data_IF_486177866243
#
_entry.id   IF_486177866243
#
_cell.length_a   1.000
_cell.length_b   1.000
_cell.length_c   1.000
_cell.angle_alpha   90.00
_cell.angle_beta   90.00
_cell.angle_gamma   90.00
#
_symmetry.space_group_name_H-M   'P 1'
#
loop_
_entity.id
_entity.type
_entity.pdbx_description
1 polymer ?
#
# COMPACT_ATOMS: atom_id res chain seq x y z
N UNK A 1 12.87 -7.54 3.03
CA UNK A 1 12.88 -6.09 3.86
C UNK A 1 14.13 -5.84 5.16
N UNK A 2 13.80 -6.91 5.69
CA UNK A 2 14.57 -6.99 6.89
C UNK A 2 15.96 -6.84 6.70
N UNK A 3 16.17 -8.48 5.95
CA UNK A 3 17.83 -8.38 5.59
C UNK A 3 17.94 -7.01 4.81
N UNK A 4 17.85 -6.26 3.80
CA UNK A 4 18.38 -4.99 3.32
C UNK A 4 18.18 -4.22 3.92
N UNK A 5 17.56 -3.85 5.58
CA UNK A 5 17.77 -2.97 6.07
C UNK A 5 18.60 -3.56 7.20
N UNK A 6 18.86 -4.45 7.33
CA UNK A 6 20.64 -4.82 8.68
C UNK A 6 22.04 -4.98 7.62
N UNK A 7 21.73 -5.28 6.28
CA UNK A 7 22.84 -4.89 5.43
C UNK A 7 23.42 -3.12 5.21
N UNK A 8 21.98 -2.43 5.39
CA UNK A 8 22.64 -1.06 4.94
C UNK A 8 22.72 -0.17 6.13
N UNK A 9 22.41 -1.00 7.34
CA UNK A 9 22.53 -0.81 8.98
C UNK A 9 22.85 -1.52 9.90
N UNK A 10 23.75 -2.35 9.69
CA UNK A 10 24.14 -3.67 10.75
C UNK A 10 23.95 -3.03 12.19
N UNK A 11 23.40 -3.72 12.85
CA UNK A 11 23.11 -3.48 14.29
C UNK A 11 21.98 -2.42 14.77
N UNK A 12 22.01 -1.47 13.46
CA UNK A 12 20.95 -0.32 13.62
C UNK A 12 19.37 -0.40 13.65
N UNK A 13 18.84 -1.67 13.47
CA UNK A 13 17.70 -1.83 12.90
C UNK A 13 16.66 -1.88 14.01
N UNK A 14 15.93 -1.08 14.64
CA UNK A 14 14.86 -1.55 15.61
C UNK A 14 13.48 -1.68 15.13
N UNK A 15 12.81 -3.16 15.19
CA UNK A 15 11.62 -3.42 14.83
C UNK A 15 10.07 -2.90 15.88
N UNK A 16 9.84 -1.86 15.55
CA UNK A 16 8.38 -1.98 16.50
C UNK A 16 7.31 -1.95 15.65
N UNK A 17 6.45 -2.76 16.44
CA UNK A 17 5.04 -3.83 16.15
C UNK A 17 4.17 -2.81 16.02
N UNK A 18 3.33 -2.98 14.73
CA UNK A 18 2.47 -1.59 14.41
C UNK A 18 0.91 -2.03 13.95
N UNK A 19 0.10 -2.30 12.83
CA UNK A 19 -1.22 -3.09 12.50
C UNK A 19 -0.95 -4.55 12.38
N UNK A 20 -1.80 -5.03 12.18
CA UNK A 20 -1.46 -6.25 12.02
C UNK A 20 -2.81 -7.38 12.95
N UNK A 21 -3.77 -7.09 11.90
CA UNK A 21 -5.41 -7.72 12.40
C UNK A 21 -5.42 -9.02 12.27
N UNK A 22 -4.67 -9.79 11.78
CA UNK A 22 -4.61 -11.45 11.41
C UNK A 22 -3.49 -12.19 11.83
N UNK A 23 -3.84 -12.14 13.45
CA UNK A 23 -2.47 -13.50 14.65
C UNK A 23 -1.73 -14.54 13.89
N UNK A 24 -2.13 -15.09 12.79
CA UNK A 24 -1.23 -15.87 11.87
C UNK A 24 -0.59 -15.43 10.65
N UNK A 25 -0.88 -14.74 10.18
CA UNK A 25 -0.12 -13.68 9.26
C UNK A 25 0.91 -13.04 9.84
N UNK A 26 0.73 -12.03 10.65
CA UNK A 26 0.95 -11.35 11.82
C UNK A 26 2.24 -12.27 12.48
N UNK A 27 1.96 -13.10 12.92
CA UNK A 27 3.14 -14.08 13.65
C UNK A 27 4.03 -14.67 12.66
N UNK A 28 3.66 -15.02 11.26
CA UNK A 28 4.65 -15.37 10.40
C UNK A 28 5.41 -14.08 9.87
N UNK A 29 4.74 -13.35 9.40
CA UNK A 29 5.19 -11.74 9.06
C UNK A 29 6.39 -11.76 9.98
N UNK A 30 6.22 -11.36 11.55
CA UNK A 30 7.23 -11.13 12.30
C UNK A 30 8.36 -12.37 12.53
N UNK A 31 7.58 -13.90 12.32
CA UNK A 31 9.59 -14.53 12.28
C UNK A 31 9.89 -14.72 11.21
N UNK A 32 9.65 -14.40 10.11
CA UNK A 32 10.41 -13.78 8.59
C UNK A 32 11.43 -12.74 8.94
N UNK A 33 10.28 -11.61 9.61
CA UNK A 33 11.35 -10.18 9.97
C UNK A 33 12.55 -10.40 10.79
N UNK A 34 12.22 -11.01 12.05
CA UNK A 34 13.01 -11.27 13.05
C UNK A 34 14.92 -12.59 12.09
N UNK A 35 14.39 -13.75 11.46
CA UNK A 35 14.84 -14.64 10.53
C UNK A 35 16.15 -13.78 9.26
N UNK A 36 15.13 -12.41 8.90
CA UNK A 36 15.97 -11.62 8.46
C UNK A 36 16.73 -10.58 8.78
N UNK A 37 16.75 -9.91 10.03
CA UNK A 37 17.51 -9.41 10.78
C UNK A 37 18.99 -10.20 11.56
N UNK A 38 18.66 -11.49 11.81
CA UNK A 38 19.44 -12.21 12.26
C UNK A 38 20.18 -12.74 10.78
N UNK A 39 20.21 -12.58 10.40
CA UNK A 39 20.89 -13.31 8.67
C UNK A 39 20.43 -14.36 8.47
N UNK A 40 19.76 -15.34 8.96
CA UNK A 40 19.39 -16.62 9.02
C UNK A 40 18.71 -16.79 7.57
N UNK A 41 18.68 -17.93 7.06
CA UNK A 41 18.06 -17.98 5.75
C UNK A 41 16.51 -17.17 5.54
N UNK A 42 16.11 -17.12 4.52
CA UNK A 42 14.42 -16.65 4.39
C UNK A 42 14.10 -17.27 3.15
N UNK A 43 12.92 -17.53 2.97
CA UNK A 43 12.13 -18.64 1.65
C UNK A 43 12.66 -17.67 0.74
N UNK A 44 13.15 -17.76 -0.72
CA UNK A 44 13.06 -17.84 -1.73
C UNK A 44 11.95 -16.86 -2.11
N UNK A 45 11.95 -15.47 -2.35
CA UNK A 45 11.11 -14.23 -3.07
C UNK A 45 11.20 -14.64 -4.46
N UNK A 46 10.10 -14.72 -5.28
CA UNK A 46 10.07 -14.76 -7.00
C UNK A 46 9.94 -13.17 -7.28
N UNK A 47 10.56 -12.65 -7.54
CA UNK A 47 10.36 -11.43 -8.67
C UNK A 47 9.41 -11.14 -9.89
N UNK A 48 8.18 -10.67 -9.55
CA UNK A 48 7.37 -10.49 -10.93
C UNK A 48 8.49 -9.98 -11.97
N UNK A 49 8.08 -10.39 -13.26
CA UNK A 49 8.35 -9.01 -14.34
C UNK A 49 7.95 -8.18 -15.02
N UNK A 50 6.97 -7.56 -14.02
CA UNK A 50 5.89 -6.35 -14.22
C UNK A 50 5.58 -5.86 -13.03
N UNK A 51 5.86 -4.83 -12.06
CA UNK A 51 4.61 -4.46 -11.42
C UNK A 51 3.62 -4.31 -11.47
N UNK A 52 2.45 -4.28 -11.27
CA UNK A 52 1.06 -4.08 -11.45
C UNK A 52 0.90 -2.64 -11.70
N UNK A 53 0.01 -1.94 -12.86
CA UNK A 53 -0.27 -0.58 -13.28
C UNK A 53 -0.62 0.49 -12.24
N UNK A 54 -1.05 -0.10 -10.84
CA UNK A 54 -1.35 0.70 -9.60
C UNK A 54 -0.13 0.97 -9.06
N UNK A 55 0.27 0.33 -8.39
CA UNK A 55 1.65 0.14 -8.34
C UNK A 55 2.83 1.12 -9.06
N UNK A 56 2.85 0.82 -10.28
CA UNK A 56 3.80 1.25 -11.18
C UNK A 56 3.71 3.08 -11.19
N UNK A 57 2.29 3.58 -11.13
CA UNK A 57 1.96 4.73 -10.91
C UNK A 57 2.28 5.03 -10.00
N UNK A 58 2.31 4.54 -9.09
CA UNK A 58 2.02 5.33 -7.21
C UNK A 58 3.95 5.40 -7.39
N UNK A 59 4.77 4.41 -7.66
CA UNK A 59 6.17 4.45 -7.40
C UNK A 59 6.56 5.77 -8.79
N UNK A 60 6.09 5.75 -9.34
CA UNK A 60 6.45 7.13 -10.49
C UNK A 60 5.72 7.86 -9.88
N UNK A 61 4.93 8.15 -9.37
CA UNK A 61 4.34 9.79 -8.50
C UNK A 61 5.11 10.10 -7.54
N UNK A 62 5.54 9.22 -6.98
CA UNK A 62 6.92 9.16 -5.71
C UNK A 62 8.06 10.07 -6.17
N UNK A 63 8.53 8.85 -7.08
CA UNK A 63 10.29 9.25 -7.89
C UNK A 63 9.97 10.94 -8.20
N UNK A 64 8.39 11.11 -9.25
CA UNK A 64 9.13 12.67 -9.78
C UNK A 64 8.42 13.28 -8.58
N UNK A 65 7.21 13.35 -7.45
CA UNK A 65 7.39 14.17 -6.32
C UNK A 65 8.84 14.32 -5.15
N UNK A 66 9.38 13.34 -5.11
CA UNK A 66 11.15 13.59 -4.42
C UNK A 66 12.13 13.91 -5.48
N UNK A 67 12.44 13.28 -6.22
CA UNK A 67 13.50 13.86 -7.24
C UNK A 67 13.67 15.37 -6.77
N UNK A 68 13.25 16.75 -6.85
CA UNK A 68 13.57 17.71 -6.62
C UNK A 68 14.75 18.13 -5.49
N UNK A 69 14.31 17.00 -4.57
CA UNK A 69 14.86 16.80 -3.11
C UNK A 69 16.24 15.63 -3.02
N UNK A 70 16.22 14.83 -3.52
CA UNK A 70 16.75 13.41 -3.50
C UNK A 70 17.75 13.29 -4.49
N UNK A 71 19.03 13.47 -4.83
CA UNK A 71 19.69 13.14 -5.82
C UNK A 71 19.75 11.84 -6.42
N UNK A 72 19.68 10.92 -5.48
CA UNK A 72 19.42 9.15 -6.00
C UNK A 72 17.99 9.20 -6.82
N UNK A 73 17.26 9.72 -6.52
CA UNK A 73 15.67 10.15 -6.47
C UNK A 73 16.00 10.72 -8.34
N UNK A 74 16.69 11.70 -8.56
CA UNK A 74 16.56 12.46 -9.92
C UNK A 74 17.69 11.62 -10.57
N UNK A 75 18.47 10.91 -10.10
CA UNK A 75 19.32 9.79 -10.96
C UNK A 75 18.50 8.36 -11.69
N UNK A 76 17.66 7.87 -10.51
CA UNK A 76 16.79 6.92 -10.74
C UNK A 76 15.46 7.76 -12.22
N UNK A 77 14.71 8.84 -11.32
CA UNK A 77 13.97 9.39 -12.70
C UNK A 77 14.67 9.21 -14.05
N UNK A 78 15.92 10.03 -14.24
CA UNK A 78 16.47 10.39 -15.43
C UNK A 78 16.59 8.80 -16.24
N UNK A 79 17.12 7.82 -15.14
CA UNK A 79 17.51 6.64 -16.19
C UNK A 79 15.73 5.84 -16.67
N UNK A 80 14.93 6.26 -15.98
CA UNK A 80 13.05 5.58 -16.09
C UNK A 80 12.76 6.48 -17.14
N UNK A 81 12.89 7.86 -17.31
CA UNK A 81 12.34 8.59 -18.38
C UNK A 81 12.97 8.55 -19.44
N UNK A 82 14.48 7.90 -19.98
CA UNK A 82 15.85 7.60 -20.79
C UNK A 82 14.96 6.43 -21.24
N UNK A 83 14.24 4.96 -20.48
CA UNK A 83 14.04 4.11 -20.79
C UNK A 83 12.69 4.49 -21.67
N UNK A 84 11.60 5.00 -21.00
CA UNK A 84 10.75 5.19 -21.80
C UNK A 84 10.80 6.23 -23.05
N UNK A 85 11.43 6.74 -22.92
CA UNK A 85 11.78 7.65 -24.56
C UNK A 85 12.38 6.25 -24.70
N UNK A 86 13.55 5.35 -25.23
CA UNK A 86 14.10 4.27 -25.72
C UNK A 86 12.48 3.32 -26.44
N UNK A 87 12.13 3.08 -25.56
CA UNK A 87 10.72 2.81 -26.01
C UNK A 87 9.81 3.26 -27.12
N UNK A 88 10.05 4.24 -27.04
CA UNK A 88 9.24 5.18 -28.00
C UNK A 88 8.27 5.26 -27.46
N UNK A 89 7.90 5.62 -25.67
CA UNK A 89 6.97 5.90 -24.85
C UNK A 89 7.08 7.82 -24.36
N UNK A 90 5.87 8.22 -24.40
CA UNK A 90 6.09 9.56 -23.73
C UNK A 90 7.05 9.30 -22.37
N UNK A 91 7.37 10.44 -22.04
CA UNK A 91 7.59 10.73 -20.72
C UNK A 91 6.72 10.31 -19.68
N UNK A 92 7.00 10.09 -18.47
CA UNK A 92 5.77 9.73 -17.26
C UNK A 92 5.59 11.55 -17.10
N UNK A 93 4.52 11.88 -16.84
CA UNK A 93 4.26 12.78 -15.64
C UNK A 93 3.14 12.63 -14.86
N UNK A 94 3.75 12.76 -13.61
CA UNK A 94 2.18 13.01 -12.56
C UNK A 94 1.32 13.66 -13.33
N UNK A 95 -0.31 13.13 -13.45
CA UNK A 95 -1.41 14.01 -13.41
C UNK A 95 -1.82 14.60 -11.61
N UNK A 96 -1.15 15.49 -11.55
CA UNK A 96 -1.65 16.63 -9.94
C UNK A 96 -3.15 16.49 -9.81
N UNK A 97 -4.05 16.32 -10.87
CA UNK A 97 -5.18 16.94 -11.22
C UNK A 97 -6.43 16.42 -10.76
N UNK A 98 -6.30 15.25 -10.22
CA UNK A 98 -7.53 14.15 -9.50
C UNK A 98 -7.16 14.35 -7.48
N UNK A 99 -6.83 15.79 -7.07
CA UNK A 99 -7.24 15.26 -5.58
C UNK A 99 -8.46 15.25 -5.05
N UNK A 100 -9.41 13.82 -5.23
CA UNK A 100 -10.60 13.42 -4.96
C UNK A 100 -10.10 13.61 -3.46
N UNK A 101 -9.58 14.03 -2.98
CA UNK A 101 -9.62 13.53 -1.42
C UNK A 101 -9.51 14.98 -0.58
N UNK A 102 -9.53 16.18 -1.47
CA UNK A 102 -9.25 17.27 -0.47
C UNK A 102 -10.68 17.52 0.76
N UNK A 103 -12.30 17.39 0.23
CA UNK A 103 -13.35 17.06 1.32
C UNK A 103 -12.81 15.81 2.24
N UNK A 104 -12.26 14.65 1.80
CA UNK A 104 -12.60 13.55 2.33
C UNK A 104 -11.11 13.87 3.55
N UNK A 105 -10.11 14.87 3.41
CA UNK A 105 -8.76 14.86 4.29
C UNK A 105 -8.98 16.12 4.52
N UNK A 106 -9.62 16.93 4.51
CA UNK A 106 -10.62 17.74 5.79
C UNK A 106 -12.06 17.42 6.36
N UNK A 107 -12.52 16.26 6.23
CA UNK A 107 -13.20 15.53 6.92
C UNK A 107 -12.57 14.71 7.95
N UNK A 108 -11.56 13.74 7.65
CA UNK A 108 -10.76 12.82 8.06
C UNK A 108 -9.71 14.19 9.08
N UNK A 109 -9.75 14.74 8.76
CA UNK A 109 -8.96 15.66 10.11
C UNK A 109 -9.76 16.30 11.49
N UNK A 110 -11.14 16.51 11.09
CA UNK A 110 -12.09 17.01 11.76
C UNK A 110 -12.63 15.75 12.50
N UNK A 111 -12.33 14.59 12.28
CA UNK A 111 -12.93 13.70 12.94
C UNK A 111 -11.91 12.92 14.39
N UNK A 112 -10.31 13.18 13.85
CA UNK A 112 -9.01 13.11 14.41
C UNK A 112 -8.95 13.67 15.17
N UNK A 113 -9.55 15.16 15.10
CA UNK A 113 -8.99 16.54 16.30
C UNK A 113 -10.34 16.30 17.15
N UNK A 114 -11.50 15.67 16.46
CA UNK A 114 -12.83 15.37 17.58
C UNK A 114 -12.52 14.12 18.69
N UNK A 115 -11.17 13.31 18.38
CA UNK A 115 -11.23 11.69 18.93
C UNK A 115 -12.54 10.88 18.99
N UNK A 116 -12.79 11.25 17.93
CA UNK A 116 -14.28 10.20 17.20
C UNK A 116 -13.75 9.14 16.27
N UNK A 117 -12.22 8.81 16.08
CA UNK A 117 -12.02 7.70 14.75
C UNK A 117 -11.92 6.89 15.61
N UNK A 118 -12.53 5.71 15.06
CA UNK A 118 -13.12 4.28 15.19
C UNK A 118 -12.65 3.04 14.23
N UNK A 119 -11.48 3.37 12.97
CA UNK A 119 -11.08 2.59 12.44
C UNK A 119 -10.36 1.04 13.25
N UNK A 120 -10.48 1.10 14.42
CA UNK A 120 -10.22 -0.54 15.12
C UNK A 120 -11.02 -1.24 14.93
N UNK A 121 -11.99 -1.01 15.34
CA UNK A 121 -13.42 -1.33 15.72
C UNK A 121 -14.41 -2.10 14.34
N UNK A 122 -14.30 -1.72 13.33
CA UNK A 122 -15.07 -1.59 12.17
C UNK A 122 -14.60 -3.06 11.13
N UNK A 123 -13.39 -3.50 11.82
CA UNK A 123 -13.21 -4.77 11.10
C UNK A 123 -14.00 -5.93 11.93
N UNK A 124 -15.12 -6.97 11.24
CA UNK A 124 -15.54 -7.90 12.23
C UNK A 124 -14.38 -8.76 12.08
N UNK A 125 -14.55 -9.22 12.93
CA UNK A 125 -13.83 -11.16 13.74
C UNK A 125 -14.48 -11.75 12.39
N UNK A 126 -13.06 -12.15 11.84
CA UNK A 126 -13.37 -13.14 10.81
C UNK A 126 -14.04 -14.26 11.31
N UNK A 127 -15.00 -14.67 10.93
CA UNK A 127 -16.25 -15.94 11.03
C UNK A 127 -15.21 -17.19 11.07
N UNK A 128 -15.71 -18.22 11.68
CA UNK A 128 -14.63 -19.78 11.77
C UNK A 128 -14.17 -19.85 10.08
N UNK A 129 -15.09 -20.39 9.15
CA UNK A 129 -15.23 -20.80 7.88
C UNK A 129 -13.88 -19.75 7.23
N UNK A 130 -13.84 -18.24 7.45
CA UNK A 130 -12.76 -17.58 6.47
C UNK A 130 -11.54 -17.35 7.60
N UNK A 131 -11.81 -17.57 9.07
CA UNK A 131 -10.33 -17.95 9.68
C UNK A 131 -9.66 -19.18 9.24
N UNK A 132 -10.02 -20.21 9.22
CA UNK A 132 -9.88 -21.50 8.12
C UNK A 132 -9.25 -21.08 7.05
N UNK A 133 -9.97 -20.66 6.59
CA UNK A 133 -9.47 -20.67 4.88
C UNK A 133 -8.40 -19.89 5.11
N UNK A 134 -8.24 -17.93 5.47
CA UNK A 134 -7.05 -17.88 6.05
C UNK A 134 -5.72 -18.63 6.28
N UNK A 135 -5.77 -19.21 7.71
CA UNK A 135 -5.12 -20.06 7.93
C UNK A 135 -4.43 -21.48 7.24
N UNK A 136 -5.27 -21.63 6.80
CA UNK A 136 -5.00 -22.99 5.14
C UNK A 136 -4.00 -22.08 4.32
N UNK A 137 -4.48 -21.07 3.87
CA UNK A 137 -3.95 -20.38 2.69
C UNK A 137 -1.94 -19.79 3.21
N UNK A 138 -2.21 -19.40 4.71
CA UNK A 138 -0.34 -19.13 5.37
C UNK A 138 -0.11 -20.66 5.24
N UNK A 139 -0.55 -21.99 6.05
CA UNK A 139 -0.17 -23.21 5.76
C UNK A 139 0.41 -23.24 4.44
N UNK A 140 -0.19 -23.50 3.53
CA UNK A 140 -0.08 -23.28 1.97
C UNK A 140 1.60 -22.53 1.78
N UNK A 141 1.18 -21.26 2.35
CA UNK A 141 2.70 -20.55 2.00
C UNK A 141 3.77 -20.77 2.64
N UNK A 142 3.92 -21.92 3.81
CA UNK A 142 4.61 -22.21 4.60
C UNK A 142 5.49 -23.05 3.64
N UNK A 143 4.57 -24.54 3.57
CA UNK A 143 4.53 -25.28 3.10
C UNK A 143 6.05 -25.33 1.16
N UNK A 144 4.93 -23.91 1.11
CA UNK A 144 5.71 -23.21 -0.59
C UNK A 144 7.49 -23.39 -0.32
N UNK A 145 7.82 -22.76 0.90
CA UNK A 145 9.25 -21.51 1.14
C UNK A 145 10.39 -22.63 0.74
N UNK A 146 10.94 -22.42 -0.47
CA UNK A 146 12.04 -22.66 -1.29
C UNK A 146 13.08 -21.95 -0.39
N UNK A 147 14.34 -22.27 0.70
CA UNK A 147 15.56 -21.95 1.69
C UNK A 147 16.45 -22.53 0.97
N UNK A 148 17.02 -23.39 0.20
CA UNK A 148 18.06 -24.09 -0.51
C UNK A 148 18.33 -23.57 -1.96
N UNK A 149 17.80 -22.56 -2.52
CA UNK A 149 18.69 -21.43 -3.60
C UNK A 149 18.21 -19.93 -2.90
N UNK A 150 19.71 -19.77 -4.05
CA UNK A 150 19.74 -18.15 -3.41
C UNK A 150 19.45 -17.66 -3.83
N UNK A 151 18.97 -15.93 -3.28
CA UNK A 151 18.20 -14.90 -3.59
C UNK A 151 19.10 -14.14 -4.17
N UNK A 152 18.80 -14.07 -5.93
CA UNK A 152 19.26 -12.93 -6.73
C UNK A 152 18.70 -11.53 -6.67
N UNK A 153 19.30 -10.43 -6.11
CA UNK A 153 18.56 -9.66 -6.44
C UNK A 153 18.72 -9.11 -7.86
N UNK A 154 17.38 -8.11 -8.47
CA UNK A 154 17.08 -7.78 -9.79
C UNK A 154 18.34 -7.23 -10.25
N UNK A 155 18.16 -7.07 -11.49
CA UNK A 155 19.68 -6.32 -12.05
C UNK A 155 18.76 -4.61 -11.93
N UNK A 156 19.52 -3.90 -12.54
CA UNK A 156 18.98 -2.74 -12.80
C UNK A 156 18.43 -2.60 -13.94
N UNK A 157 18.17 -3.17 -14.38
CA UNK A 157 17.89 -3.62 -15.73
C UNK A 157 16.28 -3.87 -15.88
N UNK A 158 16.43 -4.89 -15.02
CA UNK A 158 15.11 -5.77 -14.43
C UNK A 158 14.28 -4.57 -13.71
N UNK A 159 14.90 -4.12 -12.76
CA UNK A 159 14.07 -3.09 -11.82
C UNK A 159 13.66 -1.68 -13.22
N UNK A 160 14.20 -1.06 -14.07
CA UNK A 160 13.50 -0.24 -15.24
C UNK A 160 12.56 -1.39 -15.66
N UNK A 161 12.62 -2.15 -16.34
CA UNK A 161 11.61 -2.82 -17.38
C UNK A 161 10.31 -3.32 -16.12
N UNK A 162 10.35 -3.50 -14.84
CA UNK A 162 9.16 -3.79 -13.99
C UNK A 162 8.72 -2.38 -13.87
N UNK A 163 9.21 -1.02 -14.00
CA UNK A 163 8.49 0.38 -14.13
C UNK A 163 8.31 1.09 -15.23
N UNK A 164 7.75 -0.09 -16.69
CA UNK A 164 7.50 0.96 -17.83
C UNK A 164 6.20 1.44 -17.81
N UNK A 165 5.82 2.55 -17.96
CA UNK A 165 4.30 3.53 -18.22
C UNK A 165 4.11 3.24 -19.59
N UNK A 166 3.10 2.33 -19.74
CA UNK A 166 2.54 1.94 -21.14
C UNK A 166 1.44 1.97 -21.20
N UNK A 167 0.61 1.36 -22.26
CA UNK A 167 -0.59 1.54 -22.70
C UNK A 167 -1.46 0.20 -20.95
N UNK A 168 -0.83 -0.47 -21.20
CA UNK A 168 -0.78 -1.90 -20.50
C UNK A 168 -1.06 -1.96 -19.26
N UNK A 169 0.19 -1.13 -18.49
CA UNK A 169 0.42 -0.58 -16.88
C UNK A 169 -1.30 0.39 -17.17
N UNK A 170 -1.34 1.81 -17.77
CA UNK A 170 -2.48 2.75 -17.53
C UNK A 170 -3.61 1.82 -17.80
N UNK A 171 -4.64 0.88 -18.49
CA UNK A 171 -5.35 -0.16 -18.25
C UNK A 171 -5.66 -0.61 -17.14
N UNK A 172 -4.45 -1.41 -16.77
CA UNK A 172 -3.96 -2.14 -15.26
C UNK A 172 -4.78 -1.27 -14.13
N UNK A 173 -3.70 -0.17 -14.13
CA UNK A 173 -4.40 0.95 -12.84
C UNK A 173 -5.45 0.83 -12.88
N UNK A 174 -5.96 1.63 -14.39
CA UNK A 174 -7.65 1.98 -14.19
C UNK A 174 -8.43 1.07 -13.84
N UNK A 175 -8.45 -0.08 -14.43
CA UNK A 175 -8.88 -1.50 -14.11
C UNK A 175 -9.21 -2.10 -12.83
N UNK A 176 -7.87 -1.84 -12.16
CA UNK A 176 -7.17 -2.54 -10.44
C UNK A 176 -7.99 -1.66 -9.53
N UNK A 177 -7.88 0.00 -10.15
CA UNK A 177 -8.67 1.10 -8.94
C UNK A 177 -9.56 1.46 -8.79
N UNK A 178 -10.30 1.23 -9.94
CA UNK A 178 -12.02 1.40 -10.25
C UNK A 178 -13.19 0.80 -8.73
N UNK A 179 -12.64 -0.82 -9.04
CA UNK A 179 -13.60 -1.18 -8.11
C UNK A 179 -13.48 -0.64 -6.03
N UNK A 180 -12.23 -0.37 -6.02
CA UNK A 180 -11.49 0.40 -4.54
C UNK A 180 -12.32 1.81 -4.32
N UNK A 181 -12.37 2.18 -5.40
CA UNK A 181 -12.57 3.95 -5.64
C UNK A 181 -14.01 3.81 -5.93
N UNK A 182 -14.83 2.70 -6.41
CA UNK A 182 -16.58 3.07 -6.47
C UNK A 182 -16.73 3.10 -4.95
N UNK A 183 -16.46 1.64 -4.03
CA UNK A 183 -16.91 1.12 -3.23
C UNK A 183 -16.20 2.01 -2.00
N UNK A 184 -15.39 3.14 -2.21
CA UNK A 184 -15.04 4.12 -1.47
C UNK A 184 -16.05 5.45 -1.34
N UNK A 185 -15.85 5.75 -2.61
CA UNK A 185 -17.05 6.92 -3.29
C UNK A 185 -18.66 6.80 -2.47
N UNK A 186 -19.12 5.41 -2.50
CA UNK A 186 -20.07 5.29 -2.41
C UNK A 186 -20.18 5.19 -0.56
N UNK A 187 -19.46 4.79 -0.15
CA UNK A 187 -19.51 4.83 1.41
C UNK A 187 -19.36 5.70 2.00
N UNK A 188 -18.43 6.63 1.69
CA UNK A 188 -18.22 8.17 1.97
C UNK A 188 -19.39 8.76 1.48
N UNK A 189 -20.58 8.66 0.55
CA UNK A 189 -21.37 9.58 0.16
C UNK A 189 -22.73 8.96 0.14
N UNK A 190 -22.56 7.51 0.84
CA UNK A 190 -24.26 7.15 1.94
C UNK A 190 -23.83 7.49 2.77
N UNK A 191 -22.78 7.46 3.57
CA UNK A 191 -22.45 8.57 4.90
C UNK A 191 -22.60 9.83 5.07
N UNK A 192 -22.44 10.60 4.51
CA UNK A 192 -22.77 12.25 3.85
C UNK A 192 -24.25 12.36 4.36
N UNK A 193 -24.97 11.29 3.47
CA UNK A 193 -26.22 11.59 3.32
C UNK A 193 -26.80 10.72 4.36
N UNK A 194 -26.52 10.38 5.23
CA UNK A 194 -26.77 9.71 6.58
C UNK A 194 -27.65 8.05 6.22
N UNK A 195 -27.17 7.52 4.90
CA UNK A 195 -28.28 6.23 4.32
C UNK A 195 -27.35 5.04 5.02
N UNK A 196 -26.72 5.41 5.35
CA UNK A 196 -25.29 4.24 6.52
C UNK A 196 -25.47 5.58 7.60
N UNK A 197 -25.91 4.64 9.03
CA UNK A 197 -24.82 5.68 10.35
C UNK A 197 -23.70 5.04 10.77
N UNK A 198 -22.70 4.67 9.76
CA UNK A 198 -21.44 4.58 9.94
C UNK A 198 -20.28 4.26 8.97
N UNK A 199 -19.44 4.92 8.45
CA UNK A 199 -18.32 4.62 7.45
C UNK A 199 -16.98 3.82 8.47
N UNK A 200 -16.07 3.26 7.63
CA UNK A 200 -14.81 3.01 8.59
C UNK A 200 -14.00 3.72 9.46
N UNK A 201 -14.19 5.00 8.98
CA UNK A 201 -13.01 6.30 10.08
C UNK A 201 -14.32 6.82 10.87
N UNK A 202 -15.43 6.83 11.43
CA UNK A 202 -16.74 6.90 12.27
C UNK A 202 -17.66 6.54 12.27
N UNK A 203 -18.76 6.99 13.05
CA UNK A 203 -19.82 6.96 12.79
C UNK A 203 -20.40 8.07 13.44
N UNK A 204 -22.48 7.99 12.76
CA UNK A 204 -23.26 9.26 13.19
C UNK A 204 -24.10 9.55 14.53
N UNK A 205 -23.46 8.49 15.62
CA UNK A 205 -24.02 8.31 16.60
C UNK A 205 -23.22 8.99 17.76
N UNK A 206 -21.56 8.97 17.84
CA UNK A 206 -20.42 9.82 18.06
C UNK A 206 -20.17 11.44 17.73
N UNK A 207 -20.92 11.38 16.26
CA UNK A 207 -20.94 12.98 15.78
C UNK A 207 -21.97 14.05 16.08
N UNK A 208 -23.34 13.00 16.68
CA UNK A 208 -24.08 14.04 17.11
C UNK A 208 -23.71 13.80 19.14
N UNK A 209 -23.03 12.85 19.18
CA UNK A 209 -22.87 12.90 21.24
C UNK A 209 -21.71 14.64 21.15
N UNK A 210 -21.14 14.41 19.80
CA UNK A 210 -20.07 15.58 20.34
C UNK A 210 -20.64 16.97 19.30
N UNK A 211 -21.90 16.87 19.07
CA UNK A 211 -22.79 17.82 18.14
C UNK A 211 -21.91 18.80 17.09
N UNK A 212 -20.81 17.92 16.88
CA UNK A 212 -20.19 17.89 15.90
C UNK A 212 -21.14 18.26 14.12
N UNK A 213 -20.43 19.17 13.26
CA UNK A 213 -21.00 19.53 12.07
C UNK A 213 -19.13 19.32 11.17
N UNK A 214 -19.69 18.13 10.58
CA UNK A 214 -18.52 17.58 9.80
C UNK A 214 -18.60 18.14 8.19
N UNK A 215 -19.74 18.10 7.30
CA UNK A 215 -20.05 18.45 6.56
C UNK A 215 -20.70 19.60 6.54
N UNK A 216 -19.98 20.62 5.13
CA UNK A 216 -21.20 22.32 4.98
C UNK A 216 -22.73 21.57 4.87
N UNK A 217 -23.11 22.17 5.09
CA UNK A 217 -24.76 22.35 4.36
C UNK A 217 -24.76 22.35 3.12
N UNK A 218 -25.36 21.36 2.42
CA UNK A 218 -25.97 21.37 1.20
C UNK A 218 -26.74 22.66 0.80
#
# INVERSE_FOLDING_TARGET
MARLLNEAFPNQVLAVLEGGYFPDCYSESAYMFTRGLQGLDIPKVHHAERVNGSMTEVIWNNIVHHAPRWKCLQESLEKLQTQQRKLGLEEYASDNSLYLGHEVKQFWNKVVSAGICRTREWFPPLNAELAKLCSDKIDEVRQSYEYSKEIMAPTEDQLLKQLVWDGKAKLECHTKSLPSLEFWTEEYLSFKESRKNHMMVCDWDLVREKGLQLFDSI
#
